data_IF_814946072862
#
_entry.id   IF_814946072862
#
_cell.length_a   1.000
_cell.length_b   1.000
_cell.length_c   1.000
_cell.angle_alpha   90.00
_cell.angle_beta   90.00
_cell.angle_gamma   90.00
#
_symmetry.space_group_name_H-M   'P 1'
#
loop_
_entity.id
_entity.type
_entity.pdbx_description
1 polymer ?
#
# COMPACT_ATOMS: atom_id res chain seq x y z
N UNK A 1 -29.93 -14.62 25.75
CA UNK A 1 -29.73 -15.35 26.36
C UNK A 1 -28.43 -15.32 27.06
N UNK A 2 -28.09 -14.50 28.75
CA UNK A 2 -27.14 -13.59 28.89
C UNK A 2 -25.50 -14.59 29.05
N UNK A 3 -24.30 -14.28 28.70
CA UNK A 3 -22.94 -15.29 29.13
C UNK A 3 -22.49 -14.23 30.48
N UNK A 4 -22.23 -15.47 31.29
CA UNK A 4 -22.34 -15.25 32.33
C UNK A 4 -20.53 -15.73 32.67
N UNK A 5 -19.73 -15.10 33.54
CA UNK A 5 -17.96 -15.41 33.80
C UNK A 5 -18.67 -16.59 35.06
N UNK A 6 -18.16 -17.71 35.37
CA UNK A 6 -18.28 -18.71 36.10
C UNK A 6 -17.73 -18.31 36.80
N UNK A 7 -18.31 -18.24 38.51
CA UNK A 7 -17.52 -18.01 39.55
C UNK A 7 -16.34 -19.21 40.16
N UNK A 8 -16.69 -20.26 39.45
CA UNK A 8 -15.95 -21.32 40.15
C UNK A 8 -15.09 -22.42 39.05
N UNK A 9 -14.51 -21.32 38.56
CA UNK A 9 -13.17 -21.87 37.18
C UNK A 9 -11.76 -23.04 37.98
N UNK A 10 -12.73 -24.22 37.56
CA UNK A 10 -11.85 -25.44 38.20
C UNK A 10 -10.61 -26.30 37.12
N UNK A 11 -10.27 -25.71 36.38
CA UNK A 11 -8.92 -25.75 35.75
C UNK A 11 -7.99 -25.96 36.56
N UNK A 12 -7.86 -27.18 37.15
CA UNK A 12 -6.13 -27.30 38.16
C UNK A 12 -5.05 -27.91 37.17
N UNK A 13 -4.14 -26.78 36.88
CA UNK A 13 -2.85 -26.42 36.65
C UNK A 13 -1.90 -25.64 37.12
N UNK A 14 -0.80 -25.53 37.38
CA UNK A 14 -0.26 -24.75 38.53
C UNK A 14 -0.03 -23.14 37.77
N UNK A 15 -0.59 -22.78 38.48
CA UNK A 15 -1.49 -21.13 38.15
C UNK A 15 -0.46 -20.33 38.17
N UNK A 16 0.60 -19.95 38.67
CA UNK A 16 1.26 -18.66 39.40
C UNK A 16 2.06 -17.82 37.98
N UNK A 17 2.56 -18.07 37.06
CA UNK A 17 3.40 -17.52 36.02
C UNK A 17 2.78 -17.77 34.70
N UNK A 18 1.14 -17.97 34.52
CA UNK A 18 0.32 -18.08 33.48
C UNK A 18 -0.50 -17.25 33.23
N UNK A 19 -1.09 -16.69 34.71
CA UNK A 19 -1.90 -15.53 34.91
C UNK A 19 -1.25 -14.18 34.65
N UNK A 20 -1.94 -13.30 34.07
CA UNK A 20 -1.81 -11.75 33.98
C UNK A 20 -2.93 -11.22 33.61
N UNK A 21 -2.41 -10.01 33.20
CA UNK A 21 -3.65 -8.97 33.00
C UNK A 21 -3.27 -8.11 31.68
N UNK A 22 -4.24 -8.02 30.95
CA UNK A 22 -4.27 -7.22 29.96
C UNK A 22 -4.05 -5.89 29.79
N UNK A 23 -2.64 -5.61 28.94
CA UNK A 23 -2.09 -3.91 30.09
C UNK A 23 -2.94 -2.74 29.19
N UNK A 24 -3.75 -3.29 27.87
CA UNK A 24 -4.85 -2.16 27.64
C UNK A 24 -5.64 -2.09 28.13
N UNK A 25 -6.37 -3.58 28.39
CA UNK A 25 -7.99 -3.02 29.16
C UNK A 25 -8.20 -3.42 30.60
N UNK A 26 -6.95 -4.11 31.47
CA UNK A 26 -6.68 -4.57 32.50
C UNK A 26 -7.58 -6.00 32.87
N UNK A 27 -8.16 -6.86 31.89
CA UNK A 27 -8.72 -7.63 32.44
C UNK A 27 -7.85 -8.76 32.39
N UNK A 28 -7.96 -10.11 33.87
CA UNK A 28 -7.44 -10.99 34.06
C UNK A 28 -7.14 -11.65 32.48
N UNK A 29 -6.34 -12.28 32.27
CA UNK A 29 -6.01 -13.10 30.59
C UNK A 29 -5.20 -14.29 31.63
N UNK A 30 -5.00 -15.74 30.55
CA UNK A 30 -4.45 -16.64 31.13
C UNK A 30 -3.80 -16.85 30.12
N UNK A 31 -2.44 -17.38 29.52
CA UNK A 31 -1.30 -17.56 28.55
C UNK A 31 -1.44 -18.64 28.59
N UNK A 32 -1.63 -19.72 27.02
CA UNK A 32 -1.27 -20.88 26.95
C UNK A 32 -1.23 -21.25 25.86
N UNK A 33 0.25 -21.92 25.28
CA UNK A 33 0.88 -22.83 24.39
C UNK A 33 -0.45 -23.55 23.55
N UNK A 34 -0.03 -23.17 22.43
CA UNK A 34 -1.22 -23.68 21.08
C UNK A 34 -0.05 -24.77 20.26
N UNK A 35 -1.16 -25.56 19.87
CA UNK A 35 -0.64 -26.77 19.07
C UNK A 35 0.46 -26.26 18.17
N UNK A 36 0.44 -25.03 17.68
CA UNK A 36 1.10 -24.56 16.52
C UNK A 36 2.72 -24.04 17.59
N UNK A 37 3.03 -24.36 18.62
CA UNK A 37 3.80 -23.60 20.07
C UNK A 37 3.92 -22.27 19.76
N UNK A 38 3.11 -21.56 19.59
CA UNK A 38 2.67 -19.82 19.89
C UNK A 38 1.86 -19.87 20.73
N UNK A 39 2.27 -18.94 21.64
CA UNK A 39 1.19 -18.68 22.73
C UNK A 39 -0.05 -17.67 22.36
N UNK A 40 -1.01 -17.85 23.34
CA UNK A 40 -3.02 -17.41 22.81
C UNK A 40 -2.93 -16.88 24.16
N UNK A 41 -3.57 -15.37 24.57
CA UNK A 41 -3.94 -15.28 25.79
C UNK A 41 -5.44 -15.21 25.52
N UNK A 42 -6.08 -16.52 26.61
CA UNK A 42 -7.49 -16.79 26.77
C UNK A 42 -8.39 -16.16 27.86
N UNK A 43 -9.46 -15.90 27.41
CA UNK A 43 -10.16 -16.00 28.59
C UNK A 43 -10.20 -16.46 29.64
N UNK A 44 -11.35 -16.58 30.61
CA UNK A 44 -11.46 -17.57 31.71
C UNK A 44 -12.46 -18.58 30.86
N UNK A 45 -13.41 -19.41 31.61
CA UNK A 45 -14.32 -20.35 30.90
C UNK A 45 -15.69 -19.66 30.60
N UNK A 46 -16.23 -19.82 29.53
CA UNK A 46 -17.57 -20.07 29.19
C UNK A 46 -18.11 -20.98 28.76
N UNK A 47 -19.79 -20.96 28.57
CA UNK A 47 -20.66 -21.96 28.34
C UNK A 47 -20.19 -21.94 26.71
N UNK A 48 -20.05 -23.27 26.00
CA UNK A 48 -19.38 -23.41 24.35
C UNK A 48 -20.37 -22.66 23.54
N UNK A 49 -21.85 -23.21 23.96
CA UNK A 49 -23.01 -23.52 23.25
C UNK A 49 -23.75 -21.83 22.85
N UNK A 50 -23.24 -20.54 23.59
CA UNK A 50 -23.67 -19.52 23.34
C UNK A 50 -22.42 -18.64 22.36
N UNK A 51 -21.26 -19.51 22.21
CA UNK A 51 -20.24 -18.73 21.92
C UNK A 51 -19.75 -18.98 20.25
N UNK A 52 -19.69 -18.29 19.17
CA UNK A 52 -19.36 -19.15 17.86
C UNK A 52 -17.99 -19.65 17.53
N UNK A 53 -18.74 -20.72 16.91
CA UNK A 53 -17.64 -22.26 16.75
C UNK A 53 -15.99 -21.88 16.59
N UNK A 54 -15.95 -20.56 15.69
CA UNK A 54 -14.51 -19.81 14.89
C UNK A 54 -13.61 -19.10 16.47
N UNK A 55 -14.45 -19.16 17.38
CA UNK A 55 -14.06 -18.38 18.93
C UNK A 55 -13.83 -19.04 20.09
N UNK A 56 -13.97 -20.54 19.69
CA UNK A 56 -14.20 -21.62 20.87
C UNK A 56 -12.94 -22.13 20.72
N UNK A 57 -12.32 -22.12 21.93
CA UNK A 57 -11.41 -23.07 22.34
C UNK A 57 -10.83 -23.29 23.22
N UNK A 58 -10.31 -24.91 23.70
CA UNK A 58 -10.37 -25.59 25.09
C UNK A 58 -8.66 -25.78 25.04
N UNK A 59 -8.56 -26.56 26.30
CA UNK A 59 -6.98 -26.80 26.88
C UNK A 59 -7.39 -28.57 27.00
N UNK A 60 -6.63 -28.76 26.22
CA UNK A 60 -5.94 -30.43 26.77
C UNK A 60 -4.80 -30.63 27.07
N UNK A 61 -4.52 -31.07 27.85
CA UNK A 61 -2.91 -30.91 28.97
C UNK A 61 -2.29 -29.85 28.98
N UNK A 62 -2.85 -28.80 29.19
CA UNK A 62 -2.38 -27.23 29.16
C UNK A 62 -2.13 -26.98 27.59
N UNK A 63 -2.24 -27.32 26.90
CA UNK A 63 -2.07 -27.06 25.18
C UNK A 63 -3.57 -26.39 25.08
N UNK A 64 -3.63 -25.45 24.55
CA UNK A 64 -4.63 -24.92 23.47
C UNK A 64 -4.94 -25.04 21.94
N UNK A 65 -6.30 -25.92 22.00
CA UNK A 65 -7.07 -26.29 20.79
C UNK A 65 -8.00 -25.66 20.78
N UNK A 66 -8.39 -25.19 19.04
CA UNK A 66 -9.84 -24.27 18.56
C UNK A 66 -10.78 -26.03 18.77
N UNK A 67 -11.82 -25.44 19.38
CA UNK A 67 -13.14 -25.78 19.37
C UNK A 67 -13.24 -26.23 20.55
N UNK A 68 -14.72 -26.67 21.50
CA UNK A 68 -15.10 -26.63 22.85
C UNK A 68 -14.47 -27.99 24.00
N UNK A 69 -14.48 -27.84 24.86
CA UNK A 69 -14.06 -29.14 25.29
C UNK A 69 -14.79 -29.85 25.50
N UNK A 70 -14.85 -31.58 24.93
CA UNK A 70 -15.59 -32.47 24.76
C UNK A 70 -16.29 -32.75 26.00
N UNK A 71 -15.42 -32.92 26.83
CA UNK A 71 -16.39 -33.60 28.46
C UNK A 71 -16.72 -32.19 29.06
N UNK A 72 -16.60 -30.78 29.19
CA UNK A 72 -16.93 -30.19 29.74
C UNK A 72 -18.31 -29.26 29.03
N UNK A 73 -18.26 -29.34 27.74
CA UNK A 73 -18.99 -28.16 27.22
C UNK A 73 -18.80 -26.91 27.19
N UNK A 74 -17.98 -26.12 27.74
CA UNK A 74 -16.93 -25.03 27.79
C UNK A 74 -16.43 -24.57 26.84
N UNK A 75 -15.96 -23.69 26.36
CA UNK A 75 -15.00 -22.76 25.77
C UNK A 75 -14.39 -22.02 26.51
N UNK A 76 -13.00 -21.08 26.00
CA UNK A 76 -12.25 -19.74 25.80
C UNK A 76 -12.21 -19.45 25.13
N UNK A 77 -12.71 -17.91 24.70
CA UNK A 77 -12.36 -17.04 23.49
C UNK A 77 -10.67 -16.69 23.23
N UNK A 78 -10.54 -16.43 23.04
CA UNK A 78 -8.75 -15.24 22.53
C UNK A 78 -9.44 -14.04 22.85
N UNK A 79 -8.44 -13.65 24.20
CA UNK A 79 -8.30 -12.24 24.65
C UNK A 79 -8.49 -11.25 23.70
N UNK A 80 -7.91 -10.89 23.28
CA UNK A 80 -7.89 -9.97 21.44
C UNK A 80 -9.02 -10.12 20.90
N UNK A 81 -10.44 -10.78 20.72
CA UNK A 81 -11.28 -11.20 20.09
C UNK A 81 -12.22 -10.25 21.15
N UNK A 82 -12.42 -10.62 22.44
CA UNK A 82 -13.16 -9.71 23.24
C UNK A 82 -12.36 -8.08 24.16
N UNK A 83 -11.53 -7.76 23.98
CA UNK A 83 -10.70 -6.73 24.61
C UNK A 83 -11.46 -5.32 24.13
N UNK A 84 -12.06 -4.79 25.33
CA UNK A 84 -12.91 -4.24 25.03
C UNK A 84 -11.67 -2.31 24.53
N UNK A 85 -10.51 -2.43 24.43
CA UNK A 85 -9.38 -1.44 24.18
C UNK A 85 -9.30 -1.77 22.83
N UNK A 86 -9.78 -2.80 22.53
CA UNK A 86 -9.77 -2.89 20.33
C UNK A 86 -10.88 -2.92 19.90
N UNK A 87 -10.81 -2.14 18.96
CA UNK A 87 -11.67 -1.91 17.90
C UNK A 87 -11.92 -3.20 17.14
N UNK A 88 -13.40 -3.65 17.50
CA UNK A 88 -13.98 -4.95 16.48
C UNK A 88 -15.37 -4.73 15.57
N UNK A 89 -14.51 -4.87 14.30
CA UNK A 89 -15.57 -4.35 13.07
C UNK A 89 -16.14 -5.55 12.95
N UNK A 90 -15.59 -6.80 13.03
CA UNK A 90 -16.80 -7.88 12.96
C UNK A 90 -17.35 -8.55 13.96
N UNK A 91 -17.22 -8.22 15.01
CA UNK A 91 -17.64 -8.71 16.52
C UNK A 91 -18.96 -9.41 15.83
N UNK A 92 -18.91 -10.79 16.88
CA UNK A 92 -20.20 -11.56 16.54
C UNK A 92 -21.25 -11.01 17.65
N UNK A 93 -22.48 -10.79 17.51
CA UNK A 93 -23.26 -10.27 17.94
C UNK A 93 -23.45 -10.74 19.64
N UNK A 94 -23.32 -12.03 19.66
CA UNK A 94 -23.32 -13.13 20.40
C UNK A 94 -22.15 -12.89 21.87
N UNK A 95 -21.40 -12.06 21.27
CA UNK A 95 -19.67 -11.12 21.97
C UNK A 95 -19.83 -10.02 22.60
N UNK A 96 -20.89 -9.14 22.24
CA UNK A 96 -21.46 -7.47 22.03
C UNK A 96 -21.72 -7.86 23.74
N UNK A 97 -22.32 -8.65 24.31
CA UNK A 97 -23.05 -8.20 26.06
C UNK A 97 -21.16 -8.18 26.47
N UNK A 98 -20.39 -9.43 26.40
CA UNK A 98 -19.26 -9.69 26.60
C UNK A 98 -18.61 -8.20 26.55
N UNK A 99 -18.03 -7.96 25.29
CA UNK A 99 -16.92 -6.83 25.16
C UNK A 99 -17.82 -5.40 25.73
N UNK A 100 -19.04 -5.15 26.07
CA UNK A 100 -19.58 -4.56 26.52
C UNK A 100 -19.52 -4.27 28.32
N UNK A 101 -19.55 -5.28 28.79
CA UNK A 101 -19.16 -5.76 30.26
C UNK A 101 -17.80 -5.12 30.84
N UNK A 102 -16.41 -5.46 29.76
CA UNK A 102 -15.29 -5.65 30.00
C UNK A 102 -15.40 -4.22 29.73
N UNK A 103 -15.63 -3.34 29.12
CA UNK A 103 -15.80 -1.94 28.56
C UNK A 103 -15.87 -1.17 30.17
N UNK A 104 -17.28 -1.61 30.50
CA UNK A 104 -17.83 -0.83 32.00
C UNK A 104 -17.16 -1.50 33.07
N UNK A 105 -16.90 -2.33 33.03
CA UNK A 105 -15.66 -2.82 34.45
C UNK A 105 -14.66 -2.03 33.78
N UNK A 106 -14.00 -1.97 32.92
CA UNK A 106 -12.40 -1.33 32.57
C UNK A 106 -12.86 0.32 32.67
N UNK A 107 -14.06 1.18 32.78
CA UNK A 107 -14.37 2.36 32.80
C UNK A 107 -14.63 2.46 33.93
N UNK A 108 -14.98 1.71 35.18
CA UNK A 108 -14.84 1.45 36.71
C UNK A 108 -13.82 1.34 37.05
N UNK A 109 -12.64 0.94 36.50
CA UNK A 109 -11.51 0.62 37.31
C UNK A 109 -10.50 1.63 37.17
N UNK A 110 -10.36 2.25 35.91
CA UNK A 110 -10.19 3.92 35.73
C UNK A 110 -10.35 4.83 36.71
N UNK A 111 -11.81 4.71 36.69
CA UNK A 111 -12.04 6.24 37.60
C UNK A 111 -12.32 5.76 39.16
N UNK A 112 -12.36 4.08 39.36
CA UNK A 112 -11.02 3.91 41.32
C UNK A 112 -9.48 4.19 40.81
N UNK A 113 -9.19 4.65 40.24
CA UNK A 113 -7.73 4.75 40.32
C UNK A 113 -7.06 3.42 40.10
N UNK A 114 -7.45 2.10 39.92
CA UNK A 114 -7.56 0.55 40.06
C UNK A 114 -5.97 0.45 38.81
N UNK A 115 -6.64 1.26 37.59
CA UNK A 115 -5.82 0.79 36.56
C UNK A 115 -5.68 2.00 35.41
N UNK A 116 -4.34 2.09 35.00
CA UNK A 116 -3.91 3.41 33.96
C UNK A 116 -3.93 2.44 33.13
N UNK A 117 -4.59 2.61 31.81
CA UNK A 117 -4.91 2.17 30.37
C UNK A 117 -2.92 1.72 29.57
N UNK A 118 -2.69 0.60 29.14
CA UNK A 118 -1.18 1.31 28.54
C UNK A 118 -1.62 1.69 27.37
N UNK A 119 -1.29 2.99 27.30
CA UNK A 119 -0.72 3.62 25.35
C UNK A 119 0.09 3.36 25.50
N UNK A 120 0.55 2.65 24.13
CA UNK A 120 1.64 2.37 23.60
C UNK A 120 2.11 3.90 23.65
N UNK A 121 3.57 4.04 23.75
CA UNK A 121 4.11 5.01 23.46
C UNK A 121 4.69 4.74 21.85
N UNK A 122 3.66 6.18 21.54
CA UNK A 122 4.52 5.90 20.09
C UNK A 122 5.58 6.41 20.34
N UNK A 123 6.46 4.88 20.02
CA UNK A 123 7.53 5.27 19.64
C UNK A 123 8.37 6.13 18.71
N UNK A 124 9.12 7.05 19.45
CA UNK A 124 9.51 8.15 18.79
C UNK A 124 10.38 8.19 17.28
N UNK A 125 11.22 6.78 17.51
CA UNK A 125 11.77 6.03 17.35
C UNK A 125 11.04 5.20 15.31
N UNK A 126 10.02 4.95 15.65
CA UNK A 126 9.49 3.72 14.83
C UNK A 126 8.34 4.67 13.39
N UNK A 127 8.00 5.37 13.43
CA UNK A 127 6.98 6.05 13.12
C UNK A 127 7.82 7.08 12.30
N UNK A 128 8.91 8.16 12.44
CA UNK A 128 9.96 8.63 11.52
C UNK A 128 11.12 8.38 11.09
N UNK A 129 11.79 7.80 10.04
CA UNK A 129 12.99 7.55 9.80
C UNK A 129 13.56 9.05 9.85
N UNK A 130 15.14 8.75 10.56
CA UNK A 130 15.85 10.08 10.55
C UNK A 130 15.86 11.09 9.88
N UNK A 131 15.78 12.20 9.45
CA UNK A 131 15.65 13.57 9.19
C UNK A 131 16.83 13.04 8.35
N UNK A 132 17.03 12.95 7.14
CA UNK A 132 18.29 12.95 6.01
C UNK A 132 19.30 14.13 6.55
N UNK A 133 20.62 13.32 5.98
CA UNK A 133 22.00 14.79 6.48
C UNK A 133 21.41 15.59 6.21
N UNK A 134 21.18 16.03 4.77
CA UNK A 134 20.59 17.44 4.49
C UNK A 134 19.24 17.88 4.39
N UNK A 135 18.53 18.86 5.04
CA UNK A 135 17.26 19.12 4.87
C UNK A 135 17.43 20.98 4.75
N UNK A 136 16.53 21.18 4.23
CA UNK A 136 16.42 22.81 4.62
C UNK A 136 15.54 22.98 4.69
N UNK A 137 15.15 24.52 5.70
CA UNK A 137 14.30 25.21 5.89
C UNK A 137 12.63 25.17 5.76
N UNK A 138 12.45 25.08 4.19
CA UNK A 138 11.32 24.77 3.90
C UNK A 138 11.12 23.37 3.31
N UNK A 139 10.16 22.51 4.09
CA UNK A 139 10.01 21.65 3.42
C UNK A 139 8.49 21.03 3.06
N UNK A 140 8.24 20.51 1.89
CA UNK A 140 7.15 19.80 1.63
C UNK A 140 6.28 18.71 1.81
N UNK A 141 5.45 18.82 2.23
CA UNK A 141 4.51 17.23 2.38
C UNK A 141 4.15 16.83 1.15
N UNK A 142 4.21 15.68 1.01
CA UNK A 142 3.88 14.80 -0.37
C UNK A 142 2.72 13.34 0.17
N UNK A 143 1.38 13.72 -0.94
CA UNK A 143 0.51 12.95 -0.26
C UNK A 143 0.14 11.88 -1.27
N UNK A 144 0.05 10.33 -1.54
CA UNK A 144 0.20 9.61 -2.11
C UNK A 144 -0.98 7.92 -1.62
N UNK A 145 -2.02 7.61 -2.04
CA UNK A 145 -3.18 6.91 -1.41
C UNK A 145 -3.08 6.80 0.38
N UNK A 146 -3.23 7.79 1.03
CA UNK A 146 -3.48 8.18 2.63
C UNK A 146 -2.02 8.09 3.24
N UNK A 147 -1.07 7.75 2.97
CA UNK A 147 0.00 8.39 2.94
C UNK A 147 0.90 9.10 2.81
N UNK A 148 1.22 10.12 3.93
CA UNK A 148 2.08 11.38 3.87
C UNK A 148 3.57 10.93 4.51
N UNK A 149 4.53 12.32 3.58
CA UNK A 149 5.73 11.74 3.32
C UNK A 149 6.33 13.47 3.67
N UNK A 150 7.23 13.91 4.27
CA UNK A 150 7.82 14.89 3.96
C UNK A 150 9.67 14.99 3.30
N UNK A 151 9.62 15.70 2.20
CA UNK A 151 10.61 15.96 1.95
C UNK A 151 11.74 16.59 2.39
N UNK A 152 12.97 16.39 2.18
CA UNK A 152 14.45 17.27 2.79
C UNK A 152 14.09 18.84 2.18
N UNK A 153 13.39 18.88 0.89
CA UNK A 153 13.63 20.29 0.72
C UNK A 153 11.91 20.97 0.37
N UNK A 154 12.11 21.74 -0.45
CA UNK A 154 10.67 22.13 -1.69
C UNK A 154 10.94 21.28 -2.37
N UNK A 155 9.60 20.66 -2.68
CA UNK A 155 9.01 19.62 -3.89
C UNK A 155 9.77 19.84 -4.97
N UNK A 156 10.07 20.98 -5.58
CA UNK A 156 10.35 21.16 -6.66
C UNK A 156 12.26 21.44 -7.19
N UNK A 157 12.79 20.98 -6.14
CA UNK A 157 14.07 21.10 -5.48
C UNK A 157 14.72 19.54 -5.57
N UNK A 158 14.01 18.83 -5.36
CA UNK A 158 13.32 17.41 -5.29
C UNK A 158 14.47 16.40 -5.62
N UNK A 159 15.59 15.91 -5.50
CA UNK A 159 16.79 15.55 -6.47
C UNK A 159 16.50 13.95 -6.47
N UNK A 160 16.91 13.93 -7.54
CA UNK A 160 16.88 12.33 -7.96
C UNK A 160 18.02 11.83 -7.09
N UNK A 161 17.99 10.14 -6.57
CA UNK A 161 18.83 9.71 -5.28
C UNK A 161 20.22 8.92 -6.35
N UNK A 162 19.28 7.97 -7.38
CA UNK A 162 20.11 7.54 -8.42
C UNK A 162 21.76 7.95 -8.73
N UNK A 163 22.85 7.58 -8.82
CA UNK A 163 23.87 7.54 -9.95
C UNK A 163 24.00 7.35 -10.79
N UNK A 164 24.41 8.63 -11.41
CA UNK A 164 24.70 8.80 -12.82
C UNK A 164 25.82 8.12 -13.19
N UNK A 165 25.77 7.43 -14.31
CA UNK A 165 26.67 6.39 -14.72
C UNK A 165 27.82 7.07 -15.28
N UNK A 166 27.49 8.46 -15.92
CA UNK A 166 29.07 8.81 -16.49
C UNK A 166 29.81 9.85 -15.83
N UNK A 167 29.01 10.25 -14.46
CA UNK A 167 30.49 10.96 -13.45
C UNK A 167 30.15 10.32 -12.14
N UNK A 168 29.47 9.25 -12.17
CA UNK A 168 29.55 8.23 -11.02
C UNK A 168 29.10 9.35 -9.55
N UNK A 169 28.47 10.66 -9.67
CA UNK A 169 27.72 11.58 -8.84
C UNK A 169 26.29 11.10 -8.85
N UNK A 170 26.04 11.93 -7.44
CA UNK A 170 24.17 11.92 -7.23
C UNK A 170 23.56 12.80 -8.64
N UNK A 171 22.63 12.06 -9.13
CA UNK A 171 22.25 12.55 -10.21
C UNK A 171 21.48 14.08 -10.10
N UNK A 172 21.57 15.34 -10.82
CA UNK A 172 21.10 16.54 -10.85
C UNK A 172 19.66 16.92 -11.16
N UNK A 173 19.28 15.74 -11.89
CA UNK A 173 17.74 15.94 -12.21
C UNK A 173 16.57 15.99 -11.56
N UNK A 174 15.81 16.46 -10.94
CA UNK A 174 14.80 16.65 -10.07
C UNK A 174 14.03 15.13 -10.35
N UNK A 175 13.27 15.00 -9.03
CA UNK A 175 12.22 14.32 -9.03
C UNK A 175 10.47 14.76 -9.56
N UNK A 176 10.65 16.20 -9.27
CA UNK A 176 9.20 16.81 -9.57
C UNK A 176 8.81 17.16 -10.74
N UNK A 177 7.88 16.68 -11.13
CA UNK A 177 7.09 17.08 -12.69
C UNK A 177 5.69 17.83 -12.88
N UNK A 178 5.40 18.98 -13.20
CA UNK A 178 4.53 19.52 -13.09
C UNK A 178 2.84 18.68 -13.55
N UNK A 179 2.95 17.74 -14.20
CA UNK A 179 2.28 16.48 -14.59
C UNK A 179 1.68 15.73 -13.78
N UNK A 180 2.29 15.42 -13.07
CA UNK A 180 2.49 13.93 -11.95
C UNK A 180 2.32 14.25 -10.66
N UNK A 181 1.49 15.26 -10.38
CA UNK A 181 0.57 15.57 -8.97
C UNK A 181 -0.15 17.04 -9.11
N UNK A 182 -0.33 17.81 -8.41
CA UNK A 182 -1.09 19.12 -7.65
C UNK A 182 -0.87 19.10 -6.65
N UNK A 183 -1.26 20.38 -5.71
CA UNK A 183 -1.39 20.62 -4.37
C UNK A 183 -3.19 20.64 -4.16
N UNK A 184 -3.08 19.73 -3.06
CA UNK A 184 -4.58 19.41 -2.62
C UNK A 184 -4.82 19.54 -0.89
N UNK A 185 -5.76 20.33 -0.26
CA UNK A 185 -6.04 19.66 0.59
C UNK A 185 -6.29 18.47 1.26
N UNK A 186 -5.27 17.71 2.08
CA UNK A 186 -5.45 16.38 2.93
C UNK A 186 -5.66 16.88 4.38
N UNK A 187 -6.28 15.56 4.95
CA UNK A 187 -6.35 15.04 6.11
C UNK A 187 -5.04 15.73 6.75
N UNK A 188 -4.93 16.27 7.88
CA UNK A 188 -3.72 16.21 8.77
C UNK A 188 -4.03 14.42 9.86
N UNK A 189 -2.94 13.75 10.23
CA UNK A 189 -3.18 12.56 11.29
C UNK A 189 -3.30 13.01 12.18
N UNK A 190 -4.22 12.22 13.03
CA UNK A 190 -4.74 12.54 14.40
C UNK A 190 -3.36 12.51 15.37
N UNK A 191 -3.53 13.58 16.06
CA UNK A 191 -2.45 13.30 17.13
C UNK A 191 -3.42 13.70 18.44
N UNK A 192 -2.94 12.85 19.21
CA UNK A 192 -3.59 12.66 20.84
C UNK A 192 -2.67 14.15 21.73
N UNK A 193 -3.68 14.56 22.66
CA UNK A 193 -3.09 15.68 23.32
C UNK A 193 -3.26 16.43 23.61
N UNK A 194 -2.47 17.85 23.91
CA UNK A 194 -3.22 19.01 23.80
C UNK A 194 -2.01 19.60 22.67
N UNK A 195 -0.99 19.05 22.01
CA UNK A 195 -0.48 19.72 20.88
C UNK A 195 -1.03 19.12 19.89
N UNK A 196 -2.04 18.29 19.44
CA UNK A 196 -2.59 17.61 18.29
C UNK A 196 -3.97 18.34 18.56
N UNK A 197 -4.87 18.78 19.70
CA UNK A 197 -5.78 19.78 19.63
C UNK A 197 -5.60 21.19 19.08
N UNK A 198 -4.14 21.51 19.46
CA UNK A 198 -3.61 23.08 18.65
C UNK A 198 -3.27 22.94 17.46
N UNK A 199 -2.77 21.59 16.31
CA UNK A 199 -2.81 21.76 15.48
C UNK A 199 -4.14 21.50 14.72
N UNK A 200 -4.92 20.45 15.10
CA UNK A 200 -6.58 20.64 14.67
C UNK A 200 -7.32 22.18 14.70
N UNK A 201 -6.63 22.87 15.79
CA UNK A 201 -7.14 23.82 16.28
C UNK A 201 -6.78 25.15 14.82
N UNK A 202 -5.85 24.90 14.35
CA UNK A 202 -5.05 26.23 13.83
C UNK A 202 -5.34 25.60 12.22
N UNK A 203 -5.49 24.33 12.20
CA UNK A 203 -5.13 23.97 10.77
C UNK A 203 -6.97 23.16 10.00
N UNK A 204 -7.81 23.18 11.28
CA UNK A 204 -8.74 23.01 10.63
C UNK A 204 -9.30 21.48 10.66
N UNK A 205 -7.83 20.74 10.81
CA UNK A 205 -7.30 19.67 10.68
C UNK A 205 -6.86 19.36 9.04
N UNK A 206 -6.53 19.95 7.96
CA UNK A 206 -6.32 20.19 6.88
C UNK A 206 -5.39 20.72 6.39
N UNK A 207 -4.23 20.36 5.82
CA UNK A 207 -3.09 21.00 5.51
C UNK A 207 -3.00 20.85 3.54
N UNK A 208 -1.63 21.72 3.54
CA UNK A 208 -2.03 21.79 1.54
C UNK A 208 -0.44 20.37 1.58
N UNK A 209 -1.18 19.74 0.74
CA UNK A 209 0.11 18.76 0.09
C UNK A 209 0.36 18.56 -1.31
N UNK A 210 1.83 18.36 -2.04
CA UNK A 210 1.30 17.49 -3.36
C UNK A 210 0.99 16.39 -3.35
N UNK A 211 -0.25 16.16 -3.81
CA UNK A 211 -0.59 14.68 -3.94
C UNK A 211 -0.34 14.18 -5.41
N UNK A 212 0.46 13.15 -5.53
CA UNK A 212 0.20 12.03 -6.54
C UNK A 212 -0.54 10.75 -6.59
N UNK A 213 -1.57 10.81 -7.89
CA UNK A 213 -2.64 9.93 -7.42
C UNK A 213 -2.43 8.98 -8.81
N UNK A 214 -1.34 9.18 -9.71
CA UNK A 214 -1.28 8.08 -10.67
C UNK A 214 -0.19 7.23 -9.96
N UNK A 215 -0.61 6.30 -10.22
CA UNK A 215 0.21 5.02 -9.66
C UNK A 215 1.73 4.95 -10.37
N UNK A 216 1.23 5.16 -11.73
CA UNK A 216 2.70 5.33 -12.62
C UNK A 216 4.01 6.30 -12.17
N UNK A 217 3.07 7.21 -11.75
CA UNK A 217 4.02 8.09 -11.04
C UNK A 217 4.73 7.91 -9.35
N UNK A 218 3.33 7.54 -9.17
CA UNK A 218 3.60 7.17 -7.69
C UNK A 218 5.11 6.32 -7.90
N UNK A 219 5.04 5.39 -8.27
CA UNK A 219 6.28 4.00 -8.57
C UNK A 219 7.60 4.82 -8.48
N UNK A 220 7.55 6.29 -8.85
CA UNK A 220 8.81 7.02 -9.26
C UNK A 220 8.94 7.40 -8.20
N UNK A 221 8.33 8.24 -8.11
CA UNK A 221 8.28 9.15 -6.48
C UNK A 221 8.43 8.38 -5.70
N UNK A 222 8.19 7.09 -5.08
CA UNK A 222 8.55 5.99 -4.25
C UNK A 222 10.08 5.18 -4.51
N UNK A 223 10.43 5.37 -5.28
CA UNK A 223 11.89 5.68 -5.52
C UNK A 223 12.84 6.98 -5.44
N UNK A 224 11.99 7.91 -5.54
CA UNK A 224 13.07 9.27 -5.62
C UNK A 224 13.96 9.14 -6.77
N UNK A 225 13.24 8.75 -8.04
CA UNK A 225 14.15 8.67 -9.29
C UNK A 225 13.49 10.00 -10.10
N UNK A 226 14.44 10.71 -10.99
CA UNK A 226 13.87 11.39 -12.02
C UNK A 226 13.34 10.79 -13.28
N UNK A 227 12.44 10.85 -14.40
CA UNK A 227 12.15 10.22 -15.31
C UNK A 227 13.10 9.25 -16.04
N UNK A 228 14.16 9.68 -16.41
CA UNK A 228 15.54 9.14 -17.01
C UNK A 228 15.92 8.11 -16.20
N UNK A 229 15.77 7.96 -15.14
CA UNK A 229 16.37 6.76 -14.06
C UNK A 229 15.02 6.02 -13.49
N UNK A 230 13.86 6.25 -13.80
CA UNK A 230 12.67 5.27 -13.56
C UNK A 230 13.09 4.28 -14.43
N UNK A 231 12.93 3.22 -13.87
CA UNK A 231 13.36 1.74 -14.59
C UNK A 231 15.05 1.57 -15.25
N UNK A 232 16.09 2.57 -15.09
CA UNK A 232 17.55 2.27 -15.06
C UNK A 232 17.61 0.93 -14.24
N UNK A 233 18.87 0.45 -14.25
CA UNK A 233 19.29 -0.20 -13.58
C UNK A 233 20.36 0.44 -12.38
N UNK A 234 20.87 1.81 -12.73
CA UNK A 234 21.60 2.26 -11.65
C UNK A 234 21.29 2.08 -10.42
N UNK A 235 22.68 2.14 -9.79
CA UNK A 235 22.14 2.14 -8.38
C UNK A 235 22.02 3.27 -7.71
N UNK A 236 21.32 3.61 -6.01
CA UNK A 236 21.51 5.16 -5.43
C UNK A 236 22.49 5.30 -4.96
N UNK A 237 22.88 6.32 -5.05
CA UNK A 237 23.87 7.48 -4.41
C UNK A 237 23.89 7.58 -3.44
N UNK A 238 22.14 8.33 -2.84
CA UNK A 238 22.33 8.53 -1.33
C UNK A 238 21.12 7.08 -0.82
N UNK A 239 20.72 7.24 0.60
CA UNK A 239 19.27 6.79 1.42
C UNK A 239 18.45 7.81 0.66
N UNK A 240 17.57 7.06 0.80
CA UNK A 240 15.88 7.50 0.64
C UNK A 240 15.61 9.07 1.63
N UNK A 241 15.51 9.82 1.05
CA UNK A 241 15.06 11.24 1.66
C UNK A 241 14.15 11.46 2.24
N UNK A 242 12.56 11.06 1.70
CA UNK A 242 11.55 11.23 1.97
C UNK A 242 11.19 10.15 2.93
N UNK A 243 10.75 11.18 3.76
CA UNK A 243 10.55 10.51 5.65
C UNK A 243 9.04 10.51 5.61
N UNK A 244 8.69 9.47 6.77
CA UNK A 244 6.98 9.63 6.89
C UNK A 244 6.32 10.70 7.66
N UNK A 245 5.91 11.57 7.32
CA UNK A 245 4.81 12.43 7.99
C UNK A 245 4.80 12.04 9.13
N UNK A 246 4.67 13.17 10.21
CA UNK A 246 4.46 13.19 11.64
C UNK A 246 3.50 14.38 11.74
N UNK A 247 2.73 14.41 12.92
CA UNK A 247 1.74 15.97 12.77
C UNK A 247 2.86 16.69 13.85
N UNK A 248 2.96 15.94 15.42
CA UNK A 248 3.65 16.22 16.17
C UNK A 248 5.30 17.08 16.22
N UNK A 249 6.07 16.07 14.94
CA UNK A 249 7.67 16.49 14.94
C UNK A 249 7.51 17.28 13.81
N UNK A 250 6.78 17.08 12.43
CA UNK A 250 6.53 18.08 11.38
C UNK A 250 5.75 19.09 11.51
N UNK A 251 5.22 19.37 12.62
CA UNK A 251 4.10 20.58 12.71
C UNK A 251 4.21 21.86 12.40
N UNK A 252 5.67 22.48 12.28
CA UNK A 252 6.11 23.34 11.73
C UNK A 252 6.05 23.67 10.26
N UNK A 253 5.82 22.60 9.42
CA UNK A 253 5.77 22.20 7.74
C UNK A 253 4.01 22.03 7.28
N UNK A 254 3.16 22.11 8.37
CA UNK A 254 2.22 22.16 8.26
C UNK A 254 1.60 23.26 7.22
N UNK A 255 1.24 23.29 5.79
CA UNK A 255 0.84 24.10 5.35
C UNK A 255 -0.41 24.53 5.15
N UNK A 256 -0.64 25.67 5.53
CA UNK A 256 -1.98 26.16 5.67
C UNK A 256 -2.91 27.24 4.75
N UNK A 257 -1.57 27.94 3.80
CA UNK A 257 -1.96 28.32 2.42
C UNK A 257 -1.37 27.39 1.50
N UNK A 258 -1.95 27.19 0.22
CA UNK A 258 -1.38 26.50 -1.00
C UNK A 258 -0.20 27.62 -1.49
N UNK A 259 1.06 26.39 -1.74
CA UNK A 259 2.27 26.88 -2.10
C UNK A 259 2.10 27.62 -3.47
N UNK A 260 2.26 28.74 -3.92
CA UNK A 260 2.13 29.42 -5.20
C UNK A 260 3.71 29.06 -6.01
N UNK A 261 3.43 29.16 -7.69
CA UNK A 261 4.61 29.35 -8.52
C UNK A 261 4.14 27.74 -8.89
N UNK A 262 3.59 27.01 -8.80
CA UNK A 262 2.97 25.82 -9.47
C UNK A 262 2.04 25.32 -9.67
N UNK A 263 1.49 26.52 -10.53
CA UNK A 263 0.93 26.50 -11.69
C UNK A 263 1.27 26.35 -13.33
N UNK A 264 0.61 25.76 -14.11
CA UNK A 264 1.11 25.55 -15.54
C UNK A 264 1.17 27.20 -16.00
N UNK A 265 2.31 27.71 -16.45
CA UNK A 265 2.24 28.92 -17.27
C UNK A 265 1.24 28.09 -18.49
N UNK A 266 0.19 28.79 -19.06
CA UNK A 266 -0.53 28.24 -20.14
C UNK A 266 0.74 28.16 -21.35
N UNK A 267 1.66 27.57 -21.95
CA UNK A 267 2.52 27.61 -23.11
C UNK A 267 1.68 27.19 -23.86
N UNK A 268 1.53 28.31 -24.74
CA UNK A 268 0.80 28.53 -25.58
C UNK A 268 1.32 27.79 -27.25
N UNK A 269 1.84 26.94 -26.46
CA UNK A 269 2.54 25.84 -28.50
C UNK A 269 1.37 25.02 -28.09
N UNK A 270 0.08 25.59 -28.84
CA UNK A 270 -0.85 24.53 -29.88
C UNK A 270 -0.74 23.26 -29.94
N UNK A 271 -1.23 22.24 -29.37
CA UNK A 271 -0.98 21.07 -30.06
C UNK A 271 -1.22 21.04 -31.72
N UNK A 272 -0.22 21.02 -32.07
CA UNK A 272 -0.82 20.53 -33.59
C UNK A 272 -0.62 19.42 -33.44
N UNK A 273 -2.35 19.12 -33.65
CA UNK A 273 -2.44 17.72 -33.91
C UNK A 273 -2.28 17.57 -35.38
N UNK A 274 -1.11 16.82 -35.47
CA UNK A 274 -0.88 16.59 -37.61
C UNK A 274 -2.27 15.49 -38.01
N UNK A 275 -3.35 16.09 -38.49
CA UNK A 275 -3.87 15.36 -39.12
C UNK A 275 -3.43 14.41 -40.39
N UNK A 276 -3.07 12.76 -40.06
CA UNK A 276 -2.49 11.81 -40.75
C UNK A 276 -2.54 12.27 -42.09
N UNK A 277 -1.26 12.08 -42.97
CA UNK A 277 -1.19 12.01 -44.36
C UNK A 277 -2.88 12.08 -44.85
N UNK A 278 -3.77 12.99 -45.40
CA UNK A 278 -4.57 12.73 -46.16
C UNK A 278 -4.37 12.44 -47.91
N UNK A 279 -4.70 11.87 -48.08
CA UNK A 279 -3.82 11.33 -49.36
C UNK A 279 -4.70 10.11 -49.99
N UNK A 280 -4.29 9.85 -50.91
CA UNK A 280 -5.17 8.78 -51.97
C UNK A 280 -4.10 7.03 -51.18
N UNK A 281 -4.72 6.78 -50.67
CA UNK A 281 -4.34 5.19 -50.97
C UNK A 281 -4.28 4.06 -51.59
N UNK A 282 -3.09 3.39 -51.96
CA UNK A 282 -3.36 2.28 -53.06
C UNK A 282 -3.26 0.61 -51.60
N UNK A 283 -4.20 -0.30 -52.33
CA UNK A 283 -4.55 -1.58 -51.81
C UNK A 283 -3.47 -2.31 -52.69
N UNK A 284 -3.22 -3.78 -52.09
CA UNK A 284 -2.74 -4.42 -52.51
C UNK A 284 -3.34 -5.12 -53.14
N UNK A 285 -2.89 -5.75 -54.82
CA UNK A 285 -3.73 -6.10 -55.69
C UNK A 285 -3.91 -8.04 -55.07
N UNK A 286 -3.50 -8.39 -54.16
CA UNK A 286 -3.72 -9.71 -54.10
C UNK A 286 -4.81 -9.90 -53.44
N UNK A 287 -5.98 -10.27 -54.36
CA UNK A 287 -7.29 -10.99 -53.47
C UNK A 287 -7.47 -11.40 -51.89
N UNK A 288 -7.86 -10.99 -50.99
CA UNK A 288 -7.85 -11.03 -50.03
C UNK A 288 -6.86 -10.60 -48.83
N UNK A 289 -5.70 -9.67 -49.47
CA UNK A 289 -4.84 -8.97 -48.86
C UNK A 289 -5.83 -7.21 -48.50
N UNK A 290 -5.06 -7.00 -47.31
CA UNK A 290 -5.95 -5.85 -46.51
C UNK A 290 -4.64 -4.67 -46.80
N UNK A 291 -3.19 -4.96 -47.08
CA UNK A 291 -2.35 -4.05 -46.81
C UNK A 291 -2.51 -2.59 -47.67
N UNK A 292 -2.60 -1.89 -47.36
CA UNK A 292 -2.36 -0.72 -47.85
C UNK A 292 -0.85 0.24 -48.13
N UNK A 293 -0.57 1.26 -49.25
CA UNK A 293 0.44 2.06 -48.85
C UNK A 293 -0.08 3.73 -49.08
N UNK A 294 0.22 4.78 -48.67
CA UNK A 294 0.21 5.66 -48.84
C UNK A 294 0.93 6.28 -50.22
N UNK A 295 -0.11 6.79 -51.09
CA UNK A 295 0.26 7.16 -52.36
C UNK A 295 0.13 6.78 -53.62
N UNK A 296 -0.27 6.96 -54.32
CA UNK A 296 -0.34 6.18 -55.97
C UNK A 296 0.72 5.47 -56.41
N UNK A 297 0.37 3.96 -56.25
CA UNK A 297 1.13 3.09 -56.68
C UNK A 297 0.82 2.53 -58.05
N UNK A 298 1.85 1.72 -59.21
CA UNK A 298 1.15 1.56 -59.83
C UNK A 298 0.56 0.32 -60.01
N UNK A 299 -0.18 -0.09 -60.84
CA UNK A 299 -1.25 -0.65 -61.28
C UNK A 299 -0.67 -2.14 -61.15
N UNK A 300 -1.48 -3.03 -60.44
CA UNK A 300 -0.80 -4.79 -59.62
C UNK A 300 0.07 -4.51 -59.01
N UNK A 301 0.14 -3.36 -58.12
CA UNK A 301 1.03 -3.07 -57.02
C UNK A 301 0.73 -4.09 -55.94
N UNK A 302 2.16 -5.02 -54.67
CA UNK A 302 1.82 -5.68 -54.14
C UNK A 302 2.18 -5.55 -53.08
N UNK A 303 1.93 -5.39 -52.01
CA UNK A 303 2.50 -5.27 -50.42
C UNK A 303 3.50 -5.80 -50.63
N UNK A 304 4.56 -5.56 -49.84
CA UNK A 304 6.03 -6.59 -49.39
C UNK A 304 5.45 -8.20 -49.31
N UNK A 305 4.45 -8.37 -48.34
CA UNK A 305 4.37 -9.74 -48.00
C UNK A 305 3.78 -10.86 -49.12
N UNK A 306 3.23 -10.06 -49.76
CA UNK A 306 2.47 -10.91 -51.10
C UNK A 306 3.20 -10.62 -52.19
N UNK A 307 4.77 -10.05 -52.56
CA UNK A 307 5.57 -9.41 -53.42
C UNK A 307 6.53 -11.01 -52.97
N UNK A 308 6.82 -11.34 -51.56
CA UNK A 308 7.63 -12.24 -51.15
C UNK A 308 7.60 -13.48 -51.54
N UNK A 309 6.07 -13.76 -51.34
CA UNK A 309 5.15 -14.98 -51.52
C UNK A 309 5.17 -15.04 -52.88
N UNK A 310 4.86 -14.37 -53.99
CA UNK A 310 5.18 -14.23 -55.12
C UNK A 310 6.07 -14.75 -55.74
N UNK A 311 7.39 -13.93 -55.55
CA UNK A 311 8.72 -14.29 -56.01
C UNK A 311 9.45 -15.45 -55.56
N UNK A 312 8.78 -16.54 -54.29
CA UNK A 312 8.55 -17.77 -53.54
C UNK A 312 8.20 -18.80 -54.91
N UNK A 313 7.07 -18.28 -54.91
CA UNK A 313 5.85 -19.03 -55.85
C UNK A 313 7.38 -19.14 -57.48
N UNK A 314 7.24 -18.18 -57.99
CA UNK A 314 8.05 -18.19 -59.39
C UNK A 314 9.60 -19.14 -58.89
N UNK A 315 10.63 -18.57 -57.75
CA UNK A 315 11.46 -19.94 -57.71
C UNK A 315 11.85 -21.17 -57.97
N UNK A 316 10.19 -21.44 -56.71
CA UNK A 316 9.75 -23.23 -56.60
C UNK A 316 9.17 -23.20 -58.37
N UNK A 317 9.08 -22.78 -58.61
CA UNK A 317 8.11 -23.38 -60.18
C UNK A 317 9.33 -23.20 -61.12
N UNK A 318 10.29 -21.85 -61.02
CA UNK A 318 11.76 -22.42 -62.13
C UNK A 318 11.99 -23.75 -61.86
N UNK A 319 12.19 -24.28 -60.29
CA UNK A 319 13.39 -25.43 -59.61
C UNK A 319 12.47 -26.68 -60.40
N UNK A 320 10.40 -26.54 -60.59
CA UNK A 320 10.16 -27.96 -60.72
C UNK A 320 10.65 -27.45 -62.55
N UNK A 321 10.81 -26.41 -62.92
CA UNK A 321 10.94 -26.62 -64.51
C UNK A 321 12.07 -26.85 -64.98
N UNK A 322 13.48 -26.69 -64.14
CA UNK A 322 14.32 -27.69 -64.09
C UNK A 322 14.80 -29.08 -63.77
N UNK A 323 13.65 -29.32 -62.86
CA UNK A 323 13.65 -30.76 -62.78
C UNK A 323 13.17 -31.82 -63.71
N UNK A 324 11.67 -31.33 -64.55
CA UNK A 324 11.20 -31.79 -65.34
C UNK A 324 12.10 -31.86 -66.59
N UNK A 325 13.19 -30.79 -67.40
CA UNK A 325 13.69 -30.87 -68.26
C UNK A 325 14.92 -31.70 -68.45
N UNK A 326 15.51 -31.91 -67.29
CA UNK A 326 16.59 -33.01 -66.41
C UNK A 326 15.90 -34.74 -66.41
N UNK A 327 14.62 -34.55 -66.78
CA UNK A 327 13.89 -36.23 -67.26
C UNK A 327 14.17 -36.74 -68.54
N UNK A 328 13.96 -35.75 -69.50
CA UNK A 328 13.94 -36.20 -71.16
C UNK A 328 15.42 -36.59 -71.88
N UNK A 329 16.29 -36.71 -71.06
CA UNK A 329 17.55 -37.20 -71.54
C UNK A 329 18.12 -38.38 -70.57
N UNK A 330 17.78 -39.42 -71.40
CA UNK A 330 18.25 -40.96 -70.94
C UNK A 330 18.18 -41.48 -71.83
#
# INVERSE_FOLDING_TARGET
MSLFLHRSNQTKLLRRTAVDRCKYCGTPIEWYERYDSLRIPLSPEFPARPVPPKMRWHLNRGIAYPGEDPYTKYCRIPHPAVCPAVDHHDLPPELEDVVTRLAVRMRGRIERGEFTPYIEPVEEEEVAGPDPEEVEEIRHVISYYGTLRIAPCEIHELRCIATESTTGQRCENGVFDLDEGKWEEVEVPHAPGRQGQQILSTTGGRMWAWAVHDFNYLRRWWKQHCVDHYGSSAPDHVKFELVQFHPLIHGDYILTRRPEGYERTPTGREIVIHDGPTGEHTVCATDGCWHSTFGSQPEGWLCWNCDRAEKRRARVHRQWQHLADGHDTS
#
